data_IF_363231407009
#
_entry.id   IF_363231407009
#
_cell.length_a   1.000
_cell.length_b   1.000
_cell.length_c   1.000
_cell.angle_alpha   90.00
_cell.angle_beta   90.00
_cell.angle_gamma   90.00
#
_symmetry.space_group_name_H-M   'P 1'
#
loop_
_entity.id
_entity.type
_entity.pdbx_description
1 polymer ?
#
# COMPACT_ATOMS: atom_id res chain seq x y z
N UNK A 1 3.51 -23.35 4.85
CA UNK A 1 2.99 -22.13 5.12
C UNK A 1 2.53 -21.56 6.23
N UNK A 2 3.35 -20.33 6.28
CA UNK A 2 3.14 -19.54 7.60
C UNK A 2 1.96 -18.49 7.04
N UNK A 3 1.11 -17.98 7.54
CA UNK A 3 0.13 -16.63 6.87
C UNK A 3 -0.21 -15.91 8.26
N UNK A 4 -0.29 -14.56 7.88
CA UNK A 4 -1.04 -13.92 8.95
C UNK A 4 -2.76 -14.38 9.51
N UNK A 5 -3.16 -13.77 10.70
CA UNK A 5 -4.01 -14.74 11.07
C UNK A 5 -5.61 -13.89 10.43
N UNK A 6 -5.79 -12.55 9.78
CA UNK A 6 -6.41 -12.19 9.20
C UNK A 6 -6.24 -11.16 7.68
N UNK A 7 -7.15 -11.46 7.32
CA UNK A 7 -6.74 -10.60 5.64
C UNK A 7 -6.74 -9.05 5.67
N UNK A 8 -5.47 -8.69 4.84
CA UNK A 8 -5.20 -7.64 4.62
C UNK A 8 -5.81 -6.84 3.56
N UNK A 9 -7.21 -5.86 3.72
CA UNK A 9 -7.55 -4.66 2.94
C UNK A 9 -6.34 -3.98 2.23
N UNK A 10 -5.90 -4.42 0.93
CA UNK A 10 -4.96 -3.86 0.33
C UNK A 10 -5.90 -2.31 -0.48
N UNK A 11 -7.29 -2.50 -0.57
CA UNK A 11 -7.98 -1.39 -1.23
C UNK A 11 -8.10 -0.20 -0.29
N UNK A 12 -8.17 1.24 -1.07
CA UNK A 12 -8.60 2.32 -0.37
C UNK A 12 -10.14 2.63 -0.60
N UNK A 13 -10.75 3.40 0.14
CA UNK A 13 -12.44 4.04 -0.07
C UNK A 13 -11.82 4.98 -0.63
N UNK A 14 -11.10 5.83 -0.58
CA UNK A 14 -10.56 7.24 -1.77
C UNK A 14 -9.46 7.21 -2.91
N UNK A 15 -8.91 6.84 -2.43
CA UNK A 15 -7.46 6.37 -3.34
C UNK A 15 -6.57 5.30 -4.09
N UNK A 16 -7.29 4.41 -4.36
CA UNK A 16 -7.27 2.91 -5.29
C UNK A 16 -6.41 2.03 -3.96
N UNK A 17 -5.70 1.82 -4.36
CA UNK A 17 -5.15 0.65 -3.95
C UNK A 17 -3.79 0.98 -3.06
N UNK A 18 -3.33 0.51 -1.92
CA UNK A 18 -2.39 0.65 -1.22
C UNK A 18 -0.89 0.18 -1.60
N UNK A 19 -0.06 0.82 -1.40
CA UNK A 19 1.63 0.33 -1.56
C UNK A 19 1.72 -0.12 -0.63
N UNK A 20 3.00 -1.07 -0.27
CA UNK A 20 3.31 -1.82 0.73
C UNK A 20 4.82 -1.75 0.63
N UNK A 21 5.52 -2.16 1.80
CA UNK A 21 7.28 -2.19 1.52
C UNK A 21 6.74 -4.03 2.69
N UNK A 22 7.83 -4.84 2.67
CA UNK A 22 8.29 -5.61 3.66
C UNK A 22 9.58 -5.94 3.80
N UNK A 23 10.13 -6.79 4.45
CA UNK A 23 11.51 -6.82 5.25
C UNK A 23 11.45 -8.31 5.66
N UNK A 24 12.27 -8.99 5.39
CA UNK A 24 12.48 -10.30 5.96
C UNK A 24 14.01 -10.53 6.02
N UNK A 25 14.25 -11.64 7.10
CA UNK A 25 15.85 -12.17 6.86
C UNK A 25 15.23 -13.75 6.74
N UNK A 26 15.82 -14.54 6.05
CA UNK A 26 15.71 -15.83 5.66
C UNK A 26 16.79 -16.68 6.03
N UNK A 27 16.77 -18.24 5.95
CA UNK A 27 18.35 -18.58 5.98
C UNK A 27 17.92 -20.36 5.42
N UNK A 28 18.33 -20.57 4.16
CA UNK A 28 18.24 -21.98 3.88
C UNK A 28 19.64 -22.96 4.08
N UNK A 29 19.01 -23.91 4.77
CA UNK A 29 20.44 -24.86 5.27
C UNK A 29 20.16 -26.35 4.66
N UNK A 30 20.64 -26.97 3.37
CA UNK A 30 20.77 -27.80 3.23
C UNK A 30 21.14 -28.91 4.12
N UNK A 31 20.53 -30.14 3.87
CA UNK A 31 21.00 -31.58 4.38
C UNK A 31 21.44 -32.23 3.31
N UNK A 32 20.67 -32.95 2.36
CA UNK A 32 20.91 -33.23 1.25
C UNK A 32 21.23 -32.06 0.37
N UNK A 33 21.32 -32.83 -1.01
CA UNK A 33 20.92 -31.76 -2.10
C UNK A 33 20.28 -30.23 -1.92
N UNK A 34 20.16 -29.43 -2.37
CA UNK A 34 19.03 -28.49 -1.83
C UNK A 34 17.75 -28.47 -2.98
N UNK A 35 16.51 -28.27 -2.14
CA UNK A 35 15.38 -28.12 -2.95
C UNK A 35 14.68 -28.07 -1.78
N UNK A 36 12.99 -27.79 -2.24
CA UNK A 36 12.85 -27.55 -3.81
C UNK A 36 12.97 -25.31 -3.34
N UNK A 37 12.49 -24.67 -2.07
CA UNK A 37 12.41 -23.38 -1.77
C UNK A 37 11.22 -23.50 -0.93
N UNK A 38 12.00 -21.55 -0.71
CA UNK A 38 11.13 -20.85 0.29
C UNK A 38 10.60 -19.72 -0.55
N UNK A 39 9.23 -19.53 -0.51
CA UNK A 39 8.35 -18.25 -0.93
C UNK A 39 7.97 -17.18 -0.20
N UNK A 40 7.87 -15.95 -0.21
CA UNK A 40 7.47 -15.01 0.51
C UNK A 40 5.68 -14.95 -0.45
N UNK A 41 4.57 -14.88 0.01
CA UNK A 41 3.39 -14.87 -0.95
C UNK A 41 2.53 -14.08 -0.36
N UNK A 42 1.56 -13.34 -1.33
CA UNK A 42 0.66 -12.73 -1.44
C UNK A 42 -0.72 -13.60 -1.84
N UNK A 43 -1.64 -14.07 -1.31
CA UNK A 43 -2.69 -14.92 -1.68
C UNK A 43 -4.51 -14.46 -1.37
N UNK A 44 -5.20 -14.87 -2.12
CA UNK A 44 -6.06 -14.53 -1.71
C UNK A 44 -7.47 -15.62 -1.15
N UNK A 45 -6.83 -16.27 -0.52
CA UNK A 45 -7.20 -17.26 0.74
C UNK A 45 -6.11 -17.81 1.34
N UNK A 46 -6.26 -18.96 1.95
CA UNK A 46 -5.60 -19.85 2.86
C UNK A 46 -5.29 -21.30 2.30
N UNK A 47 -5.17 -21.13 0.95
CA UNK A 47 -5.32 -22.60 1.02
C UNK A 47 -3.59 -22.84 0.24
N UNK A 48 -3.46 -24.41 0.51
CA UNK A 48 -2.48 -24.70 0.57
C UNK A 48 -1.83 -25.46 -0.84
N UNK A 49 -0.74 -25.19 -1.41
CA UNK A 49 -0.34 -25.73 -2.40
C UNK A 49 0.16 -26.99 -2.25
N UNK A 50 0.87 -27.61 -3.48
CA UNK A 50 0.99 -29.34 -2.71
C UNK A 50 3.35 -29.04 -2.88
N UNK A 51 3.62 -30.11 -2.74
CA UNK A 51 5.16 -30.21 -2.43
C UNK A 51 5.76 -29.80 -3.56
N UNK A 52 7.52 -29.98 -3.60
CA UNK A 52 8.41 -30.04 -4.53
C UNK A 52 8.76 -28.54 -5.23
N UNK A 53 8.91 -28.27 -6.22
CA UNK A 53 9.13 -26.81 -6.86
C UNK A 53 7.43 -26.08 -6.92
N UNK A 54 6.58 -26.92 -6.60
CA UNK A 54 5.14 -25.60 -6.43
C UNK A 54 5.58 -24.80 -4.89
N UNK A 55 6.33 -25.17 -4.34
CA UNK A 55 6.75 -24.35 -3.06
C UNK A 55 5.56 -24.11 -2.08
N UNK A 56 4.92 -25.10 -2.21
CA UNK A 56 3.63 -24.97 -1.06
C UNK A 56 2.54 -23.84 -1.79
N UNK A 57 2.38 -23.54 -2.56
CA UNK A 57 1.81 -22.34 -3.20
C UNK A 57 1.08 -22.68 -4.34
N UNK A 58 1.68 -23.46 -5.18
CA UNK A 58 1.00 -24.33 -6.26
C UNK A 58 0.44 -25.34 -6.16
N UNK A 59 -1.02 -25.85 -7.35
CA UNK A 59 -1.21 -27.05 -7.01
C UNK A 59 -0.52 -28.28 -7.96
N UNK A 60 -0.57 -29.27 -8.07
CA UNK A 60 0.18 -30.22 -9.00
C UNK A 60 0.24 -30.20 -10.30
N UNK A 61 -0.25 -29.42 -10.87
CA UNK A 61 -0.36 -29.11 -12.32
C UNK A 61 0.37 -27.59 -12.44
N UNK A 62 0.98 -27.33 -11.10
CA UNK A 62 1.61 -25.81 -11.28
C UNK A 62 0.92 -24.73 -11.13
N UNK A 63 -0.55 -24.61 -11.02
CA UNK A 63 -1.37 -24.02 -11.13
C UNK A 63 -1.94 -23.28 -10.25
N UNK A 64 -2.25 -22.09 -9.71
CA UNK A 64 -2.68 -21.30 -8.46
C UNK A 64 -4.22 -21.91 -8.14
N UNK A 65 -4.45 -22.27 -6.65
CA UNK A 65 -5.31 -22.90 -6.12
C UNK A 65 -6.72 -21.34 -5.70
N UNK A 66 -5.78 -20.47 -5.33
CA UNK A 66 -6.58 -19.09 -5.40
C UNK A 66 -5.51 -17.83 -5.82
N UNK A 67 -6.39 -16.94 -5.76
CA UNK A 67 -5.29 -15.39 -6.53
C UNK A 67 -4.24 -15.13 -5.52
N UNK A 68 -3.06 -15.42 -6.38
CA UNK A 68 -1.22 -15.75 -5.66
C UNK A 68 -0.76 -14.44 -6.51
N UNK A 69 0.50 -13.54 -5.62
CA UNK A 69 1.50 -13.64 -6.02
C UNK A 69 2.57 -13.92 -5.22
N UNK A 70 3.86 -14.40 -5.67
CA UNK A 70 4.87 -15.42 -5.19
C UNK A 70 6.16 -14.56 -5.64
N UNK A 71 6.80 -14.21 -4.11
CA UNK A 71 8.29 -14.35 -4.72
C UNK A 71 8.99 -15.09 -3.98
N UNK A 72 9.60 -16.26 -5.17
CA UNK A 72 10.25 -17.40 -4.61
C UNK A 72 11.51 -17.37 -4.93
N UNK A 73 12.29 -17.88 -3.79
CA UNK A 73 13.66 -18.14 -3.32
C UNK A 73 14.22 -19.65 -3.93
N UNK A 74 14.17 -20.04 -4.81
CA UNK A 74 14.10 -21.31 -5.65
C UNK A 74 15.63 -21.67 -5.73
N UNK A 75 15.96 -23.14 -4.79
CA UNK A 75 17.07 -24.19 -4.99
C UNK A 75 17.58 -25.22 -5.46
N UNK A 76 16.23 -25.36 -6.44
CA UNK A 76 16.38 -26.71 -7.10
C UNK A 76 16.57 -26.17 -8.82
N UNK A 77 16.40 -27.03 -9.93
CA UNK A 77 16.09 -26.24 -10.76
C UNK A 77 15.11 -27.45 -11.64
N UNK A 78 13.99 -27.20 -11.70
CA UNK A 78 12.34 -28.01 -12.33
C UNK A 78 12.39 -27.43 -13.73
N UNK A 79 12.62 -28.13 -13.98
CA UNK A 79 12.77 -28.17 -16.27
C UNK A 79 11.54 -28.07 -16.35
N UNK A 80 10.42 -28.85 -15.89
CA UNK A 80 8.91 -28.64 -16.35
C UNK A 80 8.71 -27.17 -15.78
N UNK A 81 9.19 -26.20 -14.88
CA UNK A 81 8.96 -24.72 -14.39
C UNK A 81 9.58 -23.94 -15.62
N UNK A 82 10.49 -24.48 -16.09
CA UNK A 82 11.31 -23.46 -17.37
C UNK A 82 12.47 -22.65 -16.54
N UNK A 83 12.74 -23.35 -15.02
CA UNK A 83 14.06 -22.75 -14.45
C UNK A 83 14.97 -22.55 -14.72
N UNK A 84 15.76 -21.67 -14.74
CA UNK A 84 16.21 -20.59 -15.47
C UNK A 84 17.90 -21.73 -14.67
N UNK A 85 17.74 -21.79 -13.47
CA UNK A 85 19.20 -22.61 -12.37
C UNK A 85 18.44 -23.08 -11.14
N UNK A 86 19.50 -23.70 -10.78
CA UNK A 86 19.27 -24.16 -9.22
C UNK A 86 19.19 -23.07 -8.33
N UNK A 87 19.17 -21.85 -7.91
CA UNK A 87 19.76 -20.55 -7.30
C UNK A 87 19.03 -19.56 -7.76
N UNK A 88 17.60 -19.08 -7.85
CA UNK A 88 17.04 -18.11 -8.49
C UNK A 88 16.03 -17.26 -7.91
N UNK A 89 16.10 -16.11 -7.58
CA UNK A 89 14.63 -15.48 -7.13
C UNK A 89 13.84 -14.96 -8.54
N UNK A 90 12.53 -15.30 -8.20
CA UNK A 90 11.49 -15.22 -8.92
C UNK A 90 10.19 -14.18 -8.63
N UNK A 91 9.17 -14.37 -9.64
CA UNK A 91 7.63 -13.55 -8.91
C UNK A 91 7.20 -14.61 -9.76
N UNK A 92 6.09 -14.92 -9.13
CA UNK A 92 4.91 -15.63 -9.60
C UNK A 92 3.88 -15.33 -9.57
N UNK A 93 2.75 -15.72 -10.71
CA UNK A 93 1.50 -15.08 -10.69
C UNK A 93 0.51 -16.40 -10.09
N UNK A 94 -0.12 -16.95 -11.67
CA UNK A 94 -0.86 -17.59 -11.57
C UNK A 94 -0.55 -19.44 -11.61
N UNK A 95 1.07 -19.59 -11.86
CA UNK A 95 1.63 -20.88 -12.32
C UNK A 95 3.07 -20.65 -11.21
N UNK A 96 3.50 -21.99 -11.22
CA UNK A 96 4.72 -22.01 -10.53
C UNK A 96 6.07 -22.05 -11.30
N UNK A 97 5.35 -21.21 -12.65
CA UNK A 97 6.95 -20.54 -13.62
C UNK A 97 6.66 -19.33 -13.70
N UNK A 98 8.08 -18.76 -13.22
CA UNK A 98 8.60 -17.45 -13.08
C UNK A 98 7.72 -16.84 -14.14
N UNK A 99 7.15 -15.45 -13.79
CA UNK A 99 6.97 -14.36 -14.71
C UNK A 99 7.89 -14.07 -14.71
N UNK A 100 9.39 -13.72 -14.09
CA UNK A 100 10.71 -13.16 -14.46
C UNK A 100 11.60 -13.68 -12.93
N UNK A 101 12.54 -14.22 -13.37
CA UNK A 101 13.05 -14.98 -12.62
C UNK A 101 14.91 -14.43 -13.18
N UNK A 102 15.67 -13.96 -11.78
CA UNK A 102 17.43 -14.15 -11.84
C UNK A 102 17.88 -14.96 -10.77
N UNK A 103 19.11 -15.36 -11.84
CA UNK A 103 19.99 -16.27 -10.45
C UNK A 103 20.44 -15.06 -9.56
N UNK A 104 20.72 -15.50 -8.66
CA UNK A 104 21.26 -15.18 -7.32
C UNK A 104 22.71 -14.85 -7.14
N UNK A 105 23.13 -15.76 -8.07
CA UNK A 105 24.59 -15.45 -8.10
C UNK A 105 24.89 -14.46 -8.77
N UNK A 106 24.10 -13.63 -9.49
CA UNK A 106 24.08 -11.89 -9.87
C UNK A 106 24.38 -10.99 -8.80
N UNK A 107 24.15 -11.40 -7.32
CA UNK A 107 23.75 -11.13 -6.39
C UNK A 107 25.20 -11.24 -4.95
N UNK A 108 25.57 -12.60 -5.78
CA UNK A 108 26.82 -13.03 -4.92
C UNK A 108 26.08 -13.63 -3.74
N UNK A 109 25.00 -14.42 -4.16
CA UNK A 109 24.11 -15.07 -3.03
C UNK A 109 24.27 -16.60 -3.84
N UNK A 110 24.52 -17.31 -3.09
CA UNK A 110 24.42 -18.84 -2.93
C UNK A 110 23.06 -18.92 -1.81
N UNK A 111 21.83 -19.10 -2.17
CA UNK A 111 20.52 -19.28 -1.64
C UNK A 111 20.52 -20.21 -0.51
N UNK A 112 20.87 -21.53 -0.56
CA UNK A 112 21.14 -22.70 0.03
C UNK A 112 22.65 -22.74 0.73
N UNK A 113 23.25 -21.31 0.68
CA UNK A 113 24.91 -21.40 1.38
C UNK A 113 24.71 -21.32 2.91
N UNK A 114 23.77 -21.18 3.33
CA UNK A 114 23.16 -21.41 4.95
C UNK A 114 23.66 -19.88 5.36
N UNK A 115 23.88 -19.07 4.69
CA UNK A 115 23.77 -17.80 5.11
C UNK A 115 22.66 -17.19 5.21
N UNK A 116 22.70 -15.78 6.01
CA UNK A 116 21.61 -15.03 6.57
C UNK A 116 21.04 -13.81 5.91
N UNK A 117 20.15 -14.04 4.49
CA UNK A 117 19.86 -13.45 3.55
C UNK A 117 19.03 -12.56 4.06
N UNK A 118 19.06 -11.25 3.63
CA UNK A 118 18.09 -10.22 3.89
C UNK A 118 17.81 -9.90 2.30
N UNK A 119 16.13 -9.67 2.50
CA UNK A 119 15.12 -9.80 1.46
C UNK A 119 14.09 -8.24 1.70
N UNK A 120 14.27 -7.69 0.47
CA UNK A 120 12.93 -6.51 0.70
C UNK A 120 12.46 -6.39 -0.25
N UNK A 121 10.94 -6.66 -0.28
CA UNK A 121 9.75 -6.02 -1.61
C UNK A 121 9.26 -5.01 -1.42
N UNK A 122 8.95 -4.04 -2.06
CA UNK A 122 8.66 -2.68 -2.33
C UNK A 122 7.79 -2.69 -3.46
N UNK A 123 6.50 -1.62 -3.18
CA UNK A 123 5.16 -2.31 -3.88
C UNK A 123 4.85 -1.01 -4.32
N UNK A 124 4.83 0.02 -5.14
CA UNK A 124 4.24 1.17 -5.41
C UNK A 124 3.20 1.04 -6.64
N UNK A 125 1.81 1.42 -5.42
CA UNK A 125 0.64 1.03 -6.49
C UNK A 125 0.02 2.24 -7.39
N UNK A 126 0.79 3.47 -7.01
CA UNK A 126 0.83 4.83 -8.12
C UNK A 126 1.78 4.24 -9.39
N UNK A 127 2.70 3.64 -9.37
CA UNK A 127 3.88 3.50 -10.48
C UNK A 127 3.82 1.85 -10.86
N UNK A 128 2.44 1.19 -10.56
CA UNK A 128 2.36 -0.28 -10.61
C UNK A 128 3.22 -1.30 -10.59
N UNK A 129 4.37 -0.73 -9.95
CA UNK A 129 5.72 -1.44 -9.99
C UNK A 129 6.39 -1.76 -8.33
N UNK A 130 6.80 -3.44 -8.55
CA UNK A 130 6.71 -3.94 -7.55
C UNK A 130 8.83 -4.37 -7.86
N UNK A 131 9.33 -4.03 -7.01
CA UNK A 131 10.72 -4.28 -6.74
C UNK A 131 11.23 -5.50 -5.34
N UNK A 132 12.27 -6.36 -5.96
CA UNK A 132 12.90 -7.48 -5.28
C UNK A 132 14.26 -6.60 -4.92
N UNK A 133 14.64 -6.85 -3.96
CA UNK A 133 16.09 -6.61 -3.25
C UNK A 133 16.34 -7.67 -2.60
N UNK A 134 17.34 -8.33 -3.05
CA UNK A 134 18.26 -9.46 -1.92
C UNK A 134 19.22 -8.61 -1.19
N UNK A 135 20.31 -9.31 -0.31
CA UNK A 135 21.79 -8.93 -0.03
C UNK A 135 22.31 -9.20 1.59
N UNK A 136 23.64 -9.63 2.13
CA UNK A 136 24.48 -9.95 2.76
C UNK A 136 24.11 -9.32 3.81
N UNK A 137 24.69 -8.05 3.80
CA UNK A 137 25.08 -7.25 4.30
C UNK A 137 24.17 -6.26 5.47
N UNK A 138 22.73 -6.72 5.63
CA UNK A 138 22.14 -6.23 5.64
C UNK A 138 21.25 -4.99 5.39
N UNK A 139 22.04 -4.05 4.75
CA UNK A 139 21.78 -2.75 4.11
C UNK A 139 20.99 -2.93 2.75
N UNK A 140 19.96 -2.23 2.88
CA UNK A 140 18.69 -2.34 1.44
C UNK A 140 19.62 -1.87 0.76
N UNK A 141 19.70 -2.37 -0.80
CA UNK A 141 20.81 -2.12 -2.19
C UNK A 141 19.65 -0.67 -2.32
N UNK A 142 20.26 0.07 -3.06
CA UNK A 142 19.52 0.79 -3.98
C UNK A 142 19.01 0.49 -4.92
N UNK A 143 19.67 -0.26 -6.00
CA UNK A 143 19.06 -0.58 -6.77
C UNK A 143 18.39 -1.67 -6.87
N UNK A 144 17.38 -2.30 -7.46
CA UNK A 144 16.84 -3.26 -7.40
C UNK A 144 17.31 -4.50 -7.68
N UNK A 145 17.08 -5.79 -7.30
CA UNK A 145 18.03 -7.12 -7.81
C UNK A 145 16.97 -7.46 -9.12
N UNK A 146 15.48 -7.14 -8.98
CA UNK A 146 15.00 -6.76 -9.95
C UNK A 146 13.63 -5.76 -10.20
N UNK A 147 12.84 -5.30 -10.95
CA UNK A 147 11.69 -4.99 -11.00
C UNK A 147 10.41 -5.38 -12.25
N UNK A 148 9.54 -5.51 -11.88
CA UNK A 148 8.34 -5.60 -12.77
C UNK A 148 7.20 -5.28 -12.75
N UNK A 149 6.68 -4.81 -13.80
CA UNK A 149 5.34 -3.69 -13.76
C UNK A 149 4.00 -4.51 -13.62
N UNK A 150 3.85 -4.21 -12.61
CA UNK A 150 2.21 -4.93 -12.50
C UNK A 150 1.38 -4.17 -11.99
N UNK A 151 -0.15 -4.19 -12.09
CA UNK A 151 -2.05 -3.35 -11.28
C UNK A 151 -2.02 -4.90 -10.20
N UNK A 152 -1.54 -5.20 -8.96
CA UNK A 152 -2.08 -5.56 -7.92
C UNK A 152 -3.28 -5.61 -8.30
N UNK A 153 -4.14 -4.93 -8.39
CA UNK A 153 -5.18 -4.80 -8.69
C UNK A 153 -5.92 -5.46 -9.48
N UNK A 154 -5.30 -6.10 -10.37
CA UNK A 154 -5.64 -6.83 -11.49
C UNK A 154 -5.63 -8.08 -11.36
N UNK A 155 -4.71 -8.57 -10.29
CA UNK A 155 -4.76 -9.94 -9.73
C UNK A 155 -5.30 -10.26 -8.77
N UNK A 156 -5.63 -9.17 -7.79
CA UNK A 156 -6.53 -9.47 -6.74
C UNK A 156 -7.79 -8.66 -6.61
N UNK A 157 -8.98 -9.31 -6.59
CA UNK A 157 -10.21 -8.86 -6.06
C UNK A 157 -10.75 -8.49 -4.82
N UNK A 158 -10.41 -8.97 -3.73
CA UNK A 158 -10.32 -8.72 -2.79
C UNK A 158 -9.11 -8.89 -1.26
N UNK A 159 -9.82 -9.13 0.04
CA UNK A 159 -7.87 -8.45 1.05
C UNK A 159 -7.79 -9.95 0.89
N UNK A 160 -6.56 -9.47 1.06
CA UNK A 160 -5.41 -10.75 0.72
C UNK A 160 -4.52 -11.32 2.02
N UNK A 161 -3.74 -12.43 2.22
CA UNK A 161 -3.24 -13.14 3.39
C UNK A 161 -1.92 -12.79 3.12
N UNK A 162 -0.79 -12.43 3.91
CA UNK A 162 0.42 -12.32 3.37
C UNK A 162 1.19 -13.76 4.50
N UNK A 163 2.34 -13.68 3.93
CA UNK A 163 3.08 -15.00 4.69
C UNK A 163 3.89 -15.32 3.66
N UNK A 164 4.46 -16.21 4.22
CA UNK A 164 5.25 -17.00 3.76
C UNK A 164 4.99 -18.88 3.39
N UNK A 165 5.42 -19.69 2.12
CA UNK A 165 5.62 -20.67 2.35
C UNK A 165 6.90 -21.39 1.66
N UNK A 166 7.27 -22.40 1.23
CA UNK A 166 8.12 -23.43 1.57
C UNK A 166 7.85 -24.92 1.28
N UNK A 167 9.02 -25.85 0.38
CA UNK A 167 8.72 -27.20 0.43
C UNK A 167 10.11 -28.20 -0.35
N UNK A 168 9.83 -29.07 0.35
CA UNK A 168 11.28 -30.13 0.10
C UNK A 168 10.38 -31.30 -0.78
N UNK A 169 11.09 -31.50 -1.61
CA UNK A 169 10.82 -32.52 -2.69
C UNK A 169 11.06 -34.28 -2.20
N UNK A 170 10.05 -34.86 -2.39
CA UNK A 170 10.01 -36.46 -1.78
C UNK A 170 11.06 -37.29 -3.06
N UNK A 171 10.70 -36.64 -4.54
CA UNK A 171 11.50 -37.07 -5.70
C UNK A 171 13.12 -37.08 -5.63
N UNK A 172 13.54 -35.94 -5.58
CA UNK A 172 15.00 -35.78 -5.48
C UNK A 172 15.29 -36.14 -4.52
N UNK A 173 15.37 -36.14 -3.55
CA UNK A 173 15.78 -36.88 -1.89
C UNK A 173 16.11 -35.17 -1.25
N UNK A 174 15.74 -34.00 -1.81
CA UNK A 174 16.38 -32.91 -1.40
C UNK A 174 15.99 -32.52 0.08
N UNK A 175 16.59 -31.74 0.50
CA UNK A 175 16.14 -31.55 1.93
C UNK A 175 16.65 -30.50 2.55
N UNK A 176 16.11 -29.29 2.64
CA UNK A 176 16.59 -28.43 3.46
C UNK A 176 15.86 -27.85 4.65
N UNK A 177 16.49 -27.27 5.51
CA UNK A 177 15.59 -25.84 6.49
C UNK A 177 15.23 -25.20 5.95
N UNK A 178 14.10 -24.41 6.07
CA UNK A 178 13.79 -22.92 5.67
C UNK A 178 13.58 -22.45 6.83
N UNK A 179 14.54 -20.86 7.15
CA UNK A 179 13.89 -20.64 8.41
C UNK A 179 13.93 -18.75 8.20
N UNK A 180 12.83 -17.98 8.54
CA UNK A 180 12.28 -16.65 9.12
C UNK A 180 12.78 -16.68 10.16
N UNK A 181 14.06 -15.67 10.05
CA UNK A 181 14.82 -14.89 11.23
C UNK A 181 14.12 -13.83 11.63
N UNK A 182 13.38 -13.15 10.89
CA UNK A 182 13.07 -11.69 11.51
C UNK A 182 11.97 -11.33 9.88
N UNK A 183 10.67 -10.53 10.24
CA UNK A 183 9.56 -10.11 9.04
C UNK A 183 9.25 -8.65 10.03
N UNK A 184 8.93 -7.88 9.02
CA UNK A 184 8.24 -7.12 8.58
C UNK A 184 7.20 -6.96 7.54
N UNK A 185 5.84 -6.80 7.90
CA UNK A 185 5.40 -5.84 6.60
C UNK A 185 4.28 -5.28 6.94
N UNK A 186 4.18 -3.74 6.15
CA UNK A 186 3.65 -2.24 6.24
C UNK A 186 3.10 -1.84 4.91
N UNK A 187 1.95 -1.35 5.16
CA UNK A 187 1.11 -0.97 4.28
C UNK A 187 0.87 0.49 4.18
N UNK A 188 0.81 1.09 3.11
CA UNK A 188 0.38 2.59 3.11
C UNK A 188 -0.01 3.14 2.12
N UNK A 189 -0.28 4.58 1.90
CA UNK A 189 -0.91 5.26 1.34
C UNK A 189 0.10 5.69 0.63
N UNK A 190 0.22 5.76 -1.22
CA UNK A 190 1.27 6.88 -1.95
C UNK A 190 0.36 7.68 -2.50
N UNK A 191 0.92 8.72 -2.59
CA UNK A 191 0.22 10.21 -2.90
C UNK A 191 0.61 10.26 -4.28
N UNK A 192 -0.43 10.40 -5.80
CA UNK A 192 0.35 10.94 -6.69
C UNK A 192 0.70 12.25 -6.46
N UNK A 193 2.03 12.76 -6.78
CA UNK A 193 1.90 14.35 -6.36
C UNK A 193 1.25 15.45 -7.02
N UNK A 194 0.51 15.08 -8.38
CA UNK A 194 -0.78 16.20 -8.56
C UNK A 194 -2.02 16.31 -7.86
N UNK A 195 -2.20 14.90 -7.23
CA UNK A 195 -3.58 15.00 -6.15
C UNK A 195 -3.01 16.36 -4.87
N UNK A 196 -1.61 15.95 -4.61
CA UNK A 196 -1.45 16.75 -3.38
C UNK A 196 -1.24 18.28 -4.03
N UNK A 197 -1.06 18.72 -5.13
CA UNK A 197 -1.40 19.94 -5.53
C UNK A 197 -3.09 20.53 -5.95
N UNK A 198 -3.84 19.40 -6.05
CA UNK A 198 -5.14 20.02 -6.29
C UNK A 198 -5.65 19.72 -4.53
N UNK A 199 -5.63 18.96 -3.82
CA UNK A 199 -5.51 19.30 -2.22
C UNK A 199 -5.16 20.68 -2.05
N UNK A 200 -3.82 20.95 -1.96
CA UNK A 200 -3.24 22.34 -1.80
C UNK A 200 -4.07 23.53 -2.55
N UNK A 201 -4.44 23.55 -3.87
CA UNK A 201 -5.01 23.98 -4.65
C UNK A 201 -6.75 24.67 -3.56
N UNK A 202 -7.40 22.89 -3.68
CA UNK A 202 -8.91 23.39 -3.00
C UNK A 202 -8.72 23.87 -1.49
N UNK A 203 -7.74 23.72 -0.55
CA UNK A 203 -7.33 24.22 0.47
C UNK A 203 -7.16 25.92 0.63
N UNK A 204 -6.26 26.46 -0.65
CA UNK A 204 -5.80 27.61 -0.65
C UNK A 204 -7.73 28.56 -1.18
N UNK A 205 -8.50 27.90 -2.22
CA UNK A 205 -9.11 28.46 -2.38
C UNK A 205 -10.46 28.50 -1.51
N UNK A 206 -10.63 27.39 -0.60
CA UNK A 206 -11.64 27.82 0.77
C UNK A 206 -10.66 28.27 2.01
N UNK A 207 -10.32 28.51 1.84
CA UNK A 207 -8.84 29.49 2.98
C UNK A 207 -9.73 31.30 2.39
N UNK A 208 -9.30 31.23 1.04
CA UNK A 208 -9.73 32.64 0.37
C UNK A 208 -11.46 32.86 0.56
N UNK A 209 -11.89 31.63 -0.03
CA UNK A 209 -13.72 31.66 0.23
C UNK A 209 -13.87 32.26 1.48
N UNK A 210 -13.47 31.50 2.76
CA UNK A 210 -13.47 31.73 3.99
C UNK A 210 -13.24 33.08 4.31
N UNK A 211 -12.17 33.83 3.95
CA UNK A 211 -11.85 34.89 4.32
C UNK A 211 -12.78 35.79 3.58
N UNK A 212 -13.47 35.76 2.58
CA UNK A 212 -14.07 36.53 1.72
C UNK A 212 -15.76 36.27 2.41
N UNK A 213 -16.19 35.26 2.80
CA UNK A 213 -17.55 35.49 3.43
C UNK A 213 -17.23 35.65 5.22
N UNK A 214 -16.15 35.82 5.95
CA UNK A 214 -15.57 36.84 6.94
C UNK A 214 -16.16 37.87 6.94
N UNK A 215 -15.08 38.33 5.77
CA UNK A 215 -15.24 40.05 5.35
C UNK A 215 -16.43 40.85 5.37
N UNK A 216 -17.22 39.86 4.43
CA UNK A 216 -18.70 40.71 4.01
C UNK A 216 -19.32 40.20 5.27
N UNK A 217 -19.10 39.57 6.58
CA UNK A 217 -19.59 39.54 7.80
C UNK A 217 -19.07 40.82 8.42
N UNK A 218 -18.25 41.25 8.38
CA UNK A 218 -17.59 42.42 9.35
C UNK A 218 -18.08 43.94 8.41
N UNK A 219 -18.13 44.34 7.71
CA UNK A 219 -18.30 45.20 6.75
C UNK A 219 -20.24 45.84 6.86
N UNK A 220 -20.75 44.79 7.37
CA UNK A 220 -22.16 44.83 8.05
C UNK A 220 -22.68 45.14 8.93
N UNK A 221 -21.67 45.35 10.66
CA UNK A 221 -21.73 46.05 11.69
C UNK A 221 -21.71 47.02 11.78
N UNK A 222 -20.90 47.83 10.89
CA UNK A 222 -20.41 49.43 10.94
C UNK A 222 -21.10 50.13 10.82
N UNK A 223 -21.96 50.20 9.54
CA UNK A 223 -22.91 51.31 9.07
C UNK A 223 -24.21 51.15 9.77
N UNK A 224 -24.35 50.60 10.90
CA UNK A 224 -25.71 50.95 11.75
C UNK A 224 -25.78 52.11 13.23
N UNK A 225 -24.47 52.54 13.20
CA UNK A 225 -23.98 53.29 14.11
C UNK A 225 -23.40 54.89 14.05
N UNK A 226 -23.02 55.50 13.23
CA UNK A 226 -23.75 56.71 13.06
C UNK A 226 -24.70 57.40 12.44
N UNK A 227 -25.42 57.32 13.21
CA UNK A 227 -26.44 58.47 13.18
C UNK A 227 -27.03 59.33 13.87
N UNK A 228 -25.68 60.16 15.19
CA UNK A 228 -26.04 60.89 15.90
C UNK A 228 -26.52 62.02 15.46
N UNK A 229 -27.81 62.35 15.67
CA UNK A 229 -28.05 63.77 15.56
C UNK A 229 -27.79 64.52 16.81
N UNK A 230 -27.61 65.93 16.89
CA UNK A 230 -27.52 66.52 18.36
C UNK A 230 -28.92 67.09 18.53
N UNK A 231 -28.89 66.84 19.95
CA UNK A 231 -29.95 67.39 20.77
C UNK A 231 -30.09 68.64 20.19
N UNK A 232 -31.54 68.54 19.76
CA UNK A 232 -32.02 70.34 19.73
C UNK A 232 -33.15 70.51 21.21
N UNK A 233 -32.09 71.26 22.09
CA UNK A 233 -32.98 72.06 23.06
C UNK A 233 -34.29 72.89 22.92
N UNK A 234 -35.62 72.12 24.02
CA UNK A 234 -36.91 72.69 23.89
C UNK A 234 -36.85 73.67 24.59
N UNK A 235 -37.11 74.77 23.56
CA UNK A 235 -37.65 76.08 24.44
C UNK A 235 -39.19 76.07 24.84
N UNK A 236 -40.11 75.92 25.61
CA UNK A 236 -41.56 76.14 25.65
C UNK A 236 -42.26 77.40 24.83
N UNK A 237 -42.92 77.30 24.43
CA UNK A 237 -43.23 78.49 24.12
C UNK A 237 -45.42 78.39 24.33
N UNK A 238 -46.08 79.34 24.47
CA UNK A 238 -47.32 78.77 25.45
C UNK A 238 -48.33 79.21 23.79
N UNK A 239 -49.35 78.32 23.72
CA UNK A 239 -49.98 78.02 22.64
C UNK A 239 -51.48 78.91 23.40
N UNK A 240 -52.19 79.82 22.30
CA UNK A 240 -53.09 80.91 22.17
C UNK A 240 -54.99 80.31 22.46
N UNK A 241 -55.08 80.67 22.89
CA UNK A 241 -56.55 80.51 23.39
C UNK A 241 -57.34 79.67 22.41
N UNK A 242 -58.85 79.10 22.81
CA UNK A 242 -59.32 78.25 22.05
C UNK A 242 -60.58 79.13 21.00
N UNK A 243 -60.58 78.36 19.61
CA UNK A 243 -62.04 78.78 19.16
C UNK A 243 -63.10 79.03 19.74
N UNK A 244 -64.47 79.28 19.47
CA UNK A 244 -65.50 79.19 20.03
C UNK A 244 -66.72 78.16 19.19
N UNK A 245 -67.33 77.27 19.72
CA UNK A 245 -67.99 76.15 19.57
C UNK A 245 -69.23 76.47 18.37
N UNK A 246 -69.26 75.09 18.01
CA UNK A 246 -70.51 74.91 17.13
C UNK A 246 -71.14 73.58 17.44
N UNK A 247 -72.43 73.91 18.09
CA UNK A 247 -73.65 72.76 18.57
C UNK A 247 -74.68 72.65 17.22
N UNK A 248 -74.67 71.60 16.43
CA UNK A 248 -75.74 71.34 16.32
C UNK A 248 -76.39 69.73 15.97
N UNK A 249 -77.51 69.71 16.70
CA UNK A 249 -78.47 68.64 16.95
C UNK A 249 -78.38 66.76 16.66
#
# INVERSE_FOLDING_TARGET
MALVSSPIDMRGYLYGWKSFRTHFTFRIEPIHPPGDGLAFVMLGGKEMGTEGGNLGVYNRSGWQNVQTVAIEFDTYQNSDYEDINANHVGIDFQTARSNKARDASAGNISLAGGEVIHAWIDYSAVDEQLEVRIGLDGRKPRDPFFSYSVALSEIFSGPVYVGFAGSNSVFCKCHSFYSILYWTFETFWEFHPLHFLLGFISFVVLLVLVKFLHCDRSVSSSDYQSNNFPAETATYMPLPDPPPSNRTS
#
